data_IF_268262308117
#
_entry.id   IF_268262308117
#
_cell.length_a   1.000
_cell.length_b   1.000
_cell.length_c   1.000
_cell.angle_alpha   90.00
_cell.angle_beta   90.00
_cell.angle_gamma   90.00
#
_symmetry.space_group_name_H-M   'P 1'
#
loop_
_entity.id
_entity.type
_entity.pdbx_description
1 polymer ?
#
# COMPACT_ATOMS: atom_id res chain seq x y z
N UNK A 1 -5.38 13.28 2.23
CA UNK A 1 -4.76 11.99 3.38
C UNK A 1 -5.84 10.46 2.78
N UNK A 2 -4.92 9.31 2.74
CA UNK A 2 -6.15 8.11 2.69
C UNK A 2 -5.42 6.90 3.58
N UNK A 3 -6.30 6.39 3.82
CA UNK A 3 -6.58 5.54 4.91
C UNK A 3 -6.43 3.99 4.76
N UNK A 4 -5.94 3.19 5.34
CA UNK A 4 -6.70 1.74 4.94
C UNK A 4 -5.93 0.99 5.98
N UNK A 5 -6.32 -0.29 6.36
CA UNK A 5 -6.05 -1.38 7.61
C UNK A 5 -5.78 -2.39 7.02
N UNK A 6 -4.48 -2.84 7.59
CA UNK A 6 -3.82 -4.72 7.05
C UNK A 6 -5.36 -5.04 8.23
N UNK A 7 -5.67 -6.78 7.60
CA UNK A 7 -6.38 -7.20 8.67
C UNK A 7 -5.36 -8.71 8.78
N UNK A 8 -5.54 -9.02 10.54
CA UNK A 8 -5.03 -10.14 11.09
C UNK A 8 -6.41 -11.57 10.21
N UNK A 9 -6.98 -11.94 9.45
CA UNK A 9 -7.74 -12.81 8.55
C UNK A 9 -6.53 -13.88 8.37
N UNK A 10 -7.06 -14.89 8.11
CA UNK A 10 -6.58 -16.18 7.61
C UNK A 10 -6.28 -16.06 5.93
N UNK A 11 -7.40 -15.77 5.24
CA UNK A 11 -7.01 -15.02 3.89
C UNK A 11 -7.46 -13.79 3.83
N UNK A 12 -6.35 -12.93 4.35
CA UNK A 12 -6.67 -11.31 3.81
C UNK A 12 -7.02 -11.17 2.79
N UNK A 13 -7.91 -9.78 2.49
CA UNK A 13 -8.31 -9.74 0.70
C UNK A 13 -6.26 -8.93 0.33
N UNK A 14 -6.21 -9.34 -0.67
CA UNK A 14 -5.24 -8.80 -1.41
C UNK A 14 -4.83 -7.41 -1.17
N UNK A 15 -4.24 -6.74 -0.90
CA UNK A 15 -4.10 -5.49 -0.77
C UNK A 15 -5.24 -4.41 -0.19
N UNK A 16 -5.73 -5.17 0.98
CA UNK A 16 -6.26 -4.63 1.52
C UNK A 16 -6.69 -3.11 2.60
N UNK A 17 -5.51 -2.69 2.68
CA UNK A 17 -5.27 -1.27 2.69
C UNK A 17 -5.27 -0.42 1.75
N UNK A 18 -4.99 -1.23 0.55
CA UNK A 18 -5.18 -0.03 -0.90
C UNK A 18 -6.71 0.24 -1.20
N UNK A 19 -7.30 -1.12 -1.39
CA UNK A 19 -8.64 -1.68 -1.35
C UNK A 19 -9.69 -0.26 -0.90
N UNK A 20 -9.25 -0.04 0.79
CA UNK A 20 -9.65 0.53 1.39
C UNK A 20 -9.63 2.18 0.68
N UNK A 21 -8.69 2.35 0.35
CA UNK A 21 -8.46 3.54 -0.28
C UNK A 21 -8.40 3.98 -2.02
N UNK A 22 -8.99 3.18 -2.40
CA UNK A 22 -9.37 3.03 -4.12
C UNK A 22 -10.28 4.25 -4.89
N UNK A 23 -10.98 4.37 -3.68
CA UNK A 23 -11.82 5.46 -4.38
C UNK A 23 -11.50 6.69 -4.27
N UNK A 24 -10.73 7.25 -3.95
CA UNK A 24 -10.61 8.17 -3.46
C UNK A 24 -8.78 8.63 -4.11
N UNK A 25 -8.15 7.42 -4.82
CA UNK A 25 -6.84 7.12 -5.29
C UNK A 25 -6.91 8.47 -6.97
N UNK A 26 -7.67 7.53 -7.57
CA UNK A 26 -7.63 7.39 -8.88
C UNK A 26 -8.14 6.53 -9.80
N UNK A 27 -9.03 6.90 -10.65
CA UNK A 27 -10.35 5.72 -11.09
C UNK A 27 -9.63 4.85 -11.86
N UNK A 28 -8.87 5.38 -12.58
CA UNK A 28 -8.04 4.04 -13.06
C UNK A 28 -7.44 3.16 -12.22
N UNK A 29 -7.38 3.61 -10.76
CA UNK A 29 -6.69 2.45 -9.64
C UNK A 29 -7.46 1.75 -9.22
N UNK A 30 -8.86 2.28 -9.30
CA UNK A 30 -9.84 1.97 -8.85
C UNK A 30 -10.42 0.41 -9.52
N UNK A 31 -10.13 1.00 -10.82
CA UNK A 31 -10.76 -0.24 -12.12
C UNK A 31 -10.03 -1.10 -11.95
N UNK A 32 -8.62 -1.03 -11.31
CA UNK A 32 -7.27 -2.62 -12.01
C UNK A 32 -7.34 -2.98 -10.79
N UNK A 33 -8.14 -2.57 -9.08
CA UNK A 33 -8.02 -3.18 -8.26
C UNK A 33 -9.39 -3.99 -8.38
N UNK A 34 -10.80 -3.62 -8.84
CA UNK A 34 -11.89 -4.53 -8.82
C UNK A 34 -11.63 -5.33 -9.93
N UNK A 35 -10.47 -5.55 -10.82
CA UNK A 35 -10.30 -6.30 -12.21
C UNK A 35 -9.30 -7.45 -11.57
N UNK A 36 -8.96 -6.91 -9.83
CA UNK A 36 -7.41 -7.95 -10.00
C UNK A 36 -6.32 -7.95 -10.58
N UNK A 37 -6.21 -6.70 -10.69
CA UNK A 37 -5.06 -6.91 -12.01
C UNK A 37 -3.41 -7.18 -11.24
N UNK A 38 -3.02 -7.61 -11.80
CA UNK A 38 -1.78 -7.94 -11.24
C UNK A 38 -0.66 -7.09 -10.97
N UNK A 39 0.40 -7.60 -10.25
CA UNK A 39 1.23 -6.48 -9.73
C UNK A 39 2.05 -5.41 -10.73
N UNK A 40 2.13 -5.81 -12.24
CA UNK A 40 2.79 -5.68 -12.51
C UNK A 40 2.36 -4.41 -13.20
N UNK A 41 1.11 -4.69 -13.40
CA UNK A 41 0.36 -3.48 -14.31
C UNK A 41 -0.19 -2.90 -12.72
N UNK A 42 -0.18 -2.91 -11.72
CA UNK A 42 -0.92 -2.13 -10.67
C UNK A 42 -0.24 -0.78 -9.99
N UNK A 43 1.04 -1.84 -9.67
CA UNK A 43 2.28 -1.12 -9.28
C UNK A 43 2.86 0.54 -9.80
N UNK A 44 3.21 0.20 -11.10
CA UNK A 44 3.63 1.11 -11.88
C UNK A 44 2.45 2.06 -12.52
N UNK A 45 1.44 1.55 -12.37
CA UNK A 45 0.24 2.69 -12.80
C UNK A 45 -0.60 3.82 -11.22
N UNK A 46 -0.14 2.74 -10.26
CA UNK A 46 0.04 4.04 -9.11
C UNK A 46 0.59 4.69 -9.01
N UNK A 47 2.21 4.18 -8.71
CA UNK A 47 3.61 5.16 -9.23
C UNK A 47 3.23 6.23 -9.80
N UNK A 48 2.71 5.89 -11.11
CA UNK A 48 2.46 7.56 -12.26
C UNK A 48 1.65 8.23 -11.41
N UNK A 49 0.44 7.62 -10.71
CA UNK A 49 -0.88 8.16 -10.65
C UNK A 49 -0.14 9.34 -9.34
N UNK A 50 0.51 8.44 -8.40
CA UNK A 50 0.87 9.54 -7.37
C UNK A 50 2.54 10.55 -7.65
N UNK A 51 3.48 10.11 -8.85
CA UNK A 51 4.10 11.23 -9.59
C UNK A 51 3.42 12.48 -10.12
N UNK A 52 2.62 11.65 -10.59
CA UNK A 52 1.64 13.00 -11.17
C UNK A 52 0.47 14.01 -10.86
N UNK A 53 0.66 13.35 -9.38
CA UNK A 53 -0.57 13.88 -8.19
C UNK A 53 -0.66 15.52 -8.21
N UNK A 54 -1.62 16.30 -8.46
CA UNK A 54 -1.87 17.78 -7.84
C UNK A 54 -1.19 18.17 -6.87
N UNK A 55 -1.30 17.57 -5.85
CA UNK A 55 -0.59 17.36 -4.02
C UNK A 55 -0.07 16.29 -3.52
N UNK A 56 0.18 16.48 -2.52
CA UNK A 56 0.76 15.43 -1.68
C UNK A 56 -0.13 14.81 -0.91
N UNK A 57 0.04 13.05 -1.27
CA UNK A 57 -0.90 12.06 -1.02
C UNK A 57 -0.59 11.47 -0.13
N UNK A 58 -0.97 11.74 1.17
CA UNK A 58 -0.67 10.88 2.32
C UNK A 58 -1.27 9.86 2.31
N UNK A 59 -0.64 8.47 2.46
CA UNK A 59 -0.96 7.19 2.35
C UNK A 59 -0.67 6.75 3.76
N UNK A 60 -1.97 6.18 4.46
CA UNK A 60 -1.64 5.82 6.17
C UNK A 60 -2.19 4.21 5.62
N UNK A 61 -0.95 3.57 6.39
CA UNK A 61 -1.52 2.06 6.08
C UNK A 61 -0.97 1.53 8.12
N UNK A 62 -2.40 1.18 8.43
CA UNK A 62 -2.64 0.43 9.59
C UNK A 62 -2.42 -0.63 9.97
N UNK A 63 -1.55 -1.28 10.68
CA UNK A 63 -1.37 -2.85 11.43
C UNK A 63 -0.50 -3.51 10.47
N UNK A 64 0.72 -2.54 10.32
CA UNK A 64 1.23 -2.89 8.88
C UNK A 64 1.90 -4.67 9.66
N UNK A 65 1.92 -4.83 10.65
CA UNK A 65 2.49 -6.17 11.13
C UNK A 65 1.36 -7.23 10.33
N UNK A 66 0.73 -6.94 10.37
CA UNK A 66 -0.59 -7.93 9.75
C UNK A 66 -0.62 -7.97 8.52
N UNK A 67 -0.05 -7.11 7.46
CA UNK A 67 0.22 -7.05 5.91
C UNK A 67 -0.13 -8.26 5.45
N UNK A 68 -0.54 -8.34 4.31
CA UNK A 68 -0.58 -9.53 3.37
C UNK A 68 0.69 -8.93 2.82
N UNK A 69 1.55 -9.94 1.57
CA UNK A 69 2.35 -10.39 1.04
C UNK A 69 2.40 -9.05 0.36
N UNK A 70 1.73 -8.79 -0.82
CA UNK A 70 1.30 -7.79 -1.78
C UNK A 70 0.97 -6.86 -1.19
N UNK A 71 0.65 -6.04 -0.12
CA UNK A 71 0.94 -5.14 0.62
C UNK A 71 2.26 -4.79 0.99
N UNK A 72 2.67 -5.77 1.74
CA UNK A 72 4.73 -5.65 1.86
C UNK A 72 5.16 -5.43 0.50
N UNK A 73 4.94 -6.38 -0.71
CA UNK A 73 5.81 -5.61 -1.66
C UNK A 73 5.07 -4.52 -2.49
N UNK A 74 4.23 -3.87 -2.37
CA UNK A 74 3.74 -2.93 -2.91
C UNK A 74 4.75 -1.46 -1.83
N UNK A 75 4.27 -1.63 -0.45
CA UNK A 75 5.16 -0.47 0.54
C UNK A 75 6.65 -0.41 -0.02
N UNK A 76 7.20 -1.32 -0.15
CA UNK A 76 8.32 -1.85 -0.54
C UNK A 76 8.72 -1.16 -2.09
N UNK A 77 8.01 -1.76 -2.31
CA UNK A 77 7.72 -0.58 -4.44
C UNK A 77 7.84 0.75 -4.42
N UNK A 78 7.01 1.36 -3.44
CA UNK A 78 6.69 2.57 -3.13
C UNK A 78 7.81 3.37 -2.47
N UNK A 79 8.19 2.43 -1.47
CA UNK A 79 9.18 3.30 -0.38
C UNK A 79 10.31 3.43 -0.86
N UNK A 80 10.88 2.75 -2.25
CA UNK A 80 11.96 2.31 -3.04
C UNK A 80 12.22 3.62 -4.10
N UNK A 81 11.16 4.34 -3.90
CA UNK A 81 11.01 5.78 -5.27
C UNK A 81 10.60 6.80 -4.19
N UNK A 82 10.16 6.76 -2.91
CA UNK A 82 9.16 7.59 -2.50
C UNK A 82 10.39 9.26 -2.89
N UNK A 83 11.35 9.41 -2.90
CA UNK A 83 12.07 10.54 -3.41
C UNK A 83 11.50 11.15 -4.46
N UNK A 84 11.10 10.22 -5.89
CA UNK A 84 10.19 11.19 -6.62
C UNK A 84 8.87 11.28 -6.99
N UNK A 85 8.11 11.04 -5.54
CA UNK A 85 7.07 10.96 -5.82
C UNK A 85 6.53 11.99 -4.90
N UNK A 86 5.34 12.43 -5.27
CA UNK A 86 4.66 13.64 -4.49
C UNK A 86 3.08 12.48 -3.56
N UNK A 87 4.10 11.83 -2.23
CA UNK A 87 3.37 11.33 -1.50
C UNK A 87 4.27 11.22 -0.20
N UNK A 88 3.38 10.59 0.88
CA UNK A 88 4.30 10.40 2.07
C UNK A 88 3.34 8.88 2.70
N UNK A 89 4.22 7.91 2.82
CA UNK A 89 3.72 6.82 3.77
C UNK A 89 3.84 7.06 4.65
N UNK A 90 2.78 6.70 5.62
CA UNK A 90 2.64 6.47 7.02
C UNK A 90 2.36 5.00 7.41
N UNK A 91 2.89 4.18 8.43
CA UNK A 91 3.02 2.82 8.67
C UNK A 91 2.83 2.72 10.05
N UNK A 92 1.73 1.98 10.09
CA UNK A 92 1.36 1.88 12.10
C UNK A 92 1.81 0.60 12.63
N UNK A 93 2.97 -0.21 12.82
CA UNK A 93 2.96 -1.05 13.56
C UNK A 93 3.28 -1.45 14.86
N UNK A 94 2.83 -2.80 15.15
CA UNK A 94 2.62 -2.98 16.87
C UNK A 94 4.38 -3.85 17.10
N UNK A 95 5.26 -3.17 17.64
CA UNK A 95 6.78 -3.77 18.19
C UNK A 95 6.78 -5.19 18.63
N UNK A 96 5.93 -5.59 19.39
CA UNK A 96 5.28 -6.40 19.86
C UNK A 96 5.04 -8.03 19.67
N UNK A 97 4.70 -7.23 18.41
CA UNK A 97 3.90 -8.90 17.50
C UNK A 97 5.04 -8.86 16.44
N UNK A 98 5.95 -7.81 15.92
CA UNK A 98 7.19 -8.06 15.23
C UNK A 98 8.28 -9.19 15.64
N UNK A 99 8.05 -10.35 15.26
CA UNK A 99 9.38 -10.95 15.77
C UNK A 99 10.34 -11.16 14.55
N UNK A 100 11.75 -11.63 14.73
CA UNK A 100 12.64 -10.82 14.57
C UNK A 100 12.87 -11.32 12.92
N UNK A 101 12.58 -12.44 12.07
CA UNK A 101 11.90 -12.13 11.20
C UNK A 101 11.32 -11.95 10.29
N UNK A 102 10.22 -11.31 10.78
CA UNK A 102 9.01 -10.76 10.52
C UNK A 102 9.51 -9.51 9.09
N UNK A 103 8.82 -10.34 7.75
CA UNK A 103 9.02 -9.60 6.33
C UNK A 103 8.91 -7.57 6.94
N UNK A 104 8.58 -7.10 7.74
CA UNK A 104 8.54 -5.55 7.58
C UNK A 104 9.80 -5.34 8.40
N UNK A 105 11.07 -6.30 8.58
CA UNK A 105 12.28 -5.49 9.58
C UNK A 105 12.84 -5.39 8.24
N UNK A 106 12.75 -5.62 6.64
CA UNK A 106 13.16 -5.54 5.54
C UNK A 106 13.28 -4.96 4.86
N UNK A 107 11.81 -3.66 5.21
CA UNK A 107 11.32 -2.85 4.23
C UNK A 107 12.18 -1.86 4.09
#
# INVERSE_FOLDING_TARGET
VLWGWCEALFTPRPLGPLQDMARALDPQIAALLDQGAAPERLFPALLSALQHARGTTVLVFEDVHWADNATLDLIRYLGRRISVLRAMLVLSARSDELVADHPLTHI
#
